data_IF_313409354451
#
_entry.id   IF_313409354451
#
_cell.length_a   1.000
_cell.length_b   1.000
_cell.length_c   1.000
_cell.angle_alpha   90.00
_cell.angle_beta   90.00
_cell.angle_gamma   90.00
#
_symmetry.space_group_name_H-M   'P 1'
#
loop_
_entity.id
_entity.type
_entity.pdbx_description
1 polymer ?
#
# COMPACT_ATOMS: atom_id res chain seq x y z
N UNK A 1 23.00 -0.54 -7.86
CA UNK A 1 22.36 -0.78 -8.44
C UNK A 1 21.32 -1.71 -9.00
N UNK A 2 21.06 -2.49 -8.68
CA UNK A 2 20.25 -3.03 -9.45
C UNK A 2 18.64 -2.67 -8.43
N UNK A 3 18.30 -2.11 -9.62
CA UNK A 3 17.01 -1.25 -9.15
C UNK A 3 16.26 -2.11 -9.21
N UNK A 4 16.26 -3.37 -8.76
CA UNK A 4 15.30 -4.70 -8.12
C UNK A 4 14.02 -4.38 -7.16
N UNK A 5 13.24 -4.21 -6.82
CA UNK A 5 12.63 -3.90 -6.06
C UNK A 5 12.59 -5.31 -5.55
N UNK A 6 12.66 -5.54 -4.08
CA UNK A 6 12.61 -6.37 -3.66
C UNK A 6 11.60 -6.21 -2.52
N UNK A 7 10.38 -5.97 -2.40
CA UNK A 7 9.58 -5.74 -1.36
C UNK A 7 9.30 -7.32 -1.05
N UNK A 8 9.66 -7.66 0.67
CA UNK A 8 8.79 -8.40 1.06
C UNK A 8 7.67 -8.15 1.55
N UNK A 9 6.62 -8.62 0.82
CA UNK A 9 4.85 -8.41 1.31
C UNK A 9 4.93 -9.10 2.11
N UNK A 10 4.10 -8.90 3.44
CA UNK A 10 3.54 -10.11 4.35
C UNK A 10 2.82 -11.27 4.02
N UNK A 11 3.13 -12.31 3.98
CA UNK A 11 2.44 -13.33 3.37
C UNK A 11 2.91 -13.82 2.56
N UNK A 12 4.05 -13.29 1.78
CA UNK A 12 5.02 -14.04 0.75
C UNK A 12 6.35 -14.37 1.25
N UNK A 13 6.40 -15.27 1.82
CA UNK A 13 7.44 -15.98 2.36
C UNK A 13 9.10 -16.60 0.97
N UNK A 14 8.55 -16.63 -0.41
CA UNK A 14 9.38 -17.46 -1.00
C UNK A 14 9.58 -16.56 -2.20
N UNK A 15 10.74 -15.57 -2.34
CA UNK A 15 11.67 -14.97 -3.05
C UNK A 15 11.45 -14.96 -4.69
N UNK A 16 10.89 -16.32 -4.95
CA UNK A 16 10.74 -16.52 -6.50
C UNK A 16 9.35 -16.59 -5.86
N UNK A 17 8.19 -16.83 -5.29
CA UNK A 17 6.57 -16.53 -5.30
C UNK A 17 6.27 -14.86 -5.39
N UNK A 18 7.30 -13.80 -4.59
CA UNK A 18 7.30 -12.83 -4.73
C UNK A 18 7.75 -12.25 -6.10
N UNK A 19 8.65 -12.20 -6.82
CA UNK A 19 9.22 -12.21 -7.97
C UNK A 19 8.39 -12.32 -9.23
N UNK A 20 7.70 -13.71 -8.87
CA UNK A 20 6.72 -14.01 -9.96
C UNK A 20 5.60 -13.16 -9.93
N UNK A 21 4.83 -12.75 -8.85
CA UNK A 21 3.70 -11.84 -8.77
C UNK A 21 4.31 -10.16 -8.85
N UNK A 22 5.09 -9.69 -8.51
CA UNK A 22 5.53 -8.62 -8.52
C UNK A 22 6.35 -8.12 -10.08
N UNK A 23 6.06 -9.07 -10.85
CA UNK A 23 6.77 -9.56 -11.97
C UNK A 23 5.35 -9.65 -12.98
N UNK A 24 4.83 -9.69 -12.65
CA UNK A 24 3.49 -9.77 -13.37
C UNK A 24 2.71 -8.30 -13.33
N UNK A 25 2.34 -7.67 -12.23
CA UNK A 25 1.96 -6.35 -12.28
C UNK A 25 1.45 -6.03 -10.99
N UNK A 26 2.17 -6.23 -10.26
CA UNK A 26 1.97 -5.66 -8.59
C UNK A 26 2.56 -4.19 -8.28
N UNK A 27 2.20 -3.71 -7.93
CA UNK A 27 2.64 -2.11 -7.36
C UNK A 27 2.57 -1.66 -5.91
N UNK A 28 2.97 -0.81 -5.45
CA UNK A 28 2.55 0.19 -3.87
C UNK A 28 1.93 1.23 -4.29
N UNK A 29 1.06 1.90 -3.47
CA UNK A 29 1.11 3.54 -3.81
C UNK A 29 1.01 3.66 -2.27
N UNK A 30 1.32 5.14 -1.78
CA UNK A 30 1.81 5.56 -0.76
C UNK A 30 0.40 6.68 -0.56
N UNK A 31 -0.70 6.70 0.23
CA UNK A 31 -2.02 7.86 0.25
C UNK A 31 -2.00 8.64 1.71
N UNK A 32 -2.41 9.25 2.15
CA UNK A 32 -3.19 9.84 3.01
C UNK A 32 -4.62 9.17 3.31
N UNK A 33 -4.74 9.16 5.06
CA UNK A 33 -5.79 8.42 5.29
C UNK A 33 -7.02 9.83 5.62
N UNK A 34 -7.90 9.19 5.14
CA UNK A 34 -8.69 10.60 5.46
C UNK A 34 -9.45 10.26 6.56
N UNK A 35 -9.25 11.16 8.00
CA UNK A 35 -9.97 10.94 8.74
C UNK A 35 -11.29 11.47 8.97
N UNK A 36 -11.30 12.13 8.54
CA UNK A 36 -12.80 13.24 8.36
C UNK A 36 -13.89 12.83 8.89
N UNK A 37 -13.92 11.50 7.97
CA UNK A 37 -15.37 10.71 8.81
C UNK A 37 -15.39 9.01 9.41
N UNK A 38 -16.27 8.40 9.73
CA UNK A 38 -15.63 7.39 10.40
C UNK A 38 -15.55 6.39 8.85
N UNK A 39 -14.85 5.57 8.67
CA UNK A 39 -14.98 4.45 7.34
C UNK A 39 -16.14 3.44 7.44
N UNK A 40 -16.87 2.86 8.69
CA UNK A 40 -17.47 2.40 8.60
C UNK A 40 -19.28 2.84 8.88
N UNK A 41 -19.02 4.42 9.16
CA UNK A 41 -20.35 5.12 8.53
C UNK A 41 -20.07 5.17 6.93
N UNK A 42 -19.36 5.89 6.14
CA UNK A 42 -18.99 5.50 5.06
C UNK A 42 -19.70 4.46 4.29
N UNK A 43 -19.35 3.23 4.76
CA UNK A 43 -19.83 2.19 3.96
C UNK A 43 -21.36 1.85 4.35
N UNK A 44 -21.74 2.08 5.59
CA UNK A 44 -23.81 1.94 5.63
C UNK A 44 -23.89 3.08 5.36
N UNK A 45 -23.95 4.68 4.81
CA UNK A 45 -24.52 5.50 4.65
C UNK A 45 -24.02 5.63 2.85
N UNK A 46 -23.45 5.32 2.48
CA UNK A 46 -22.44 5.66 1.02
C UNK A 46 -21.96 7.06 0.81
N UNK A 47 -21.97 7.85 1.95
CA UNK A 47 -21.72 9.08 1.86
C UNK A 47 -20.26 8.97 2.39
N UNK A 48 -19.14 9.26 1.00
CA UNK A 48 -17.59 9.05 0.85
C UNK A 48 -17.22 10.24 0.19
N UNK A 49 -16.27 11.19 1.48
CA UNK A 49 -16.13 12.67 0.86
C UNK A 49 -15.70 12.39 -0.87
N UNK A 50 -16.11 13.47 -1.51
CA UNK A 50 -15.64 13.70 -2.57
C UNK A 50 -14.12 13.76 -3.21
N UNK A 51 -13.06 13.39 -2.30
CA UNK A 51 -11.41 13.25 -2.45
C UNK A 51 -11.25 12.00 -2.16
N UNK A 52 -11.94 10.96 -2.03
CA UNK A 52 -11.52 9.94 -0.78
C UNK A 52 -12.27 8.86 -1.35
N UNK A 53 -11.75 7.44 -1.34
CA UNK A 53 -12.45 6.16 -2.01
C UNK A 53 -11.80 5.39 -0.79
N UNK A 54 -13.28 4.30 -0.43
CA UNK A 54 -13.28 3.11 0.20
C UNK A 54 -11.99 2.28 0.05
N UNK A 55 -11.26 2.22 1.01
CA UNK A 55 -10.18 0.50 0.83
C UNK A 55 -10.56 -0.79 1.58
N UNK A 56 -9.92 -1.38 1.68
CA UNK A 56 -10.08 -2.43 2.80
C UNK A 56 -8.95 -2.74 3.12
N UNK A 57 -8.43 -3.08 4.41
CA UNK A 57 -7.21 -3.59 4.89
C UNK A 57 -6.68 -4.79 4.64
N UNK A 58 -5.87 -5.44 4.19
CA UNK A 58 -5.16 -6.67 4.26
C UNK A 58 -6.05 -8.47 5.31
N UNK A 59 -5.48 -7.26 6.57
CA UNK A 59 -5.90 -8.18 7.21
C UNK A 59 -7.59 -8.03 7.93
N UNK A 60 -8.11 -9.18 8.08
CA UNK A 60 -9.65 -8.98 8.78
C UNK A 60 -9.98 -8.56 10.64
N UNK A 61 -11.07 -7.89 10.48
CA UNK A 61 -11.31 -7.54 11.80
C UNK A 61 -11.65 -9.05 13.01
N UNK A 62 -12.04 -9.02 14.06
CA UNK A 62 -12.65 -9.94 15.11
C UNK A 62 -13.65 -10.76 14.65
N UNK A 63 -14.59 -10.25 13.79
CA UNK A 63 -15.45 -10.70 13.27
C UNK A 63 -15.42 -11.60 12.34
N UNK A 64 -14.23 -11.55 11.11
CA UNK A 64 -13.71 -12.00 10.23
C UNK A 64 -14.04 -10.85 8.94
N UNK A 65 -14.70 -9.70 9.36
CA UNK A 65 -15.13 -9.08 8.11
C UNK A 65 -14.00 -8.23 7.64
N UNK A 66 -13.88 -7.56 6.79
CA UNK A 66 -13.11 -6.37 6.64
C UNK A 66 -13.36 -5.53 7.02
N UNK A 67 -11.97 -4.68 7.13
CA UNK A 67 -12.15 -3.83 7.68
C UNK A 67 -11.55 -2.31 7.08
N UNK A 68 -12.66 -1.83 6.42
CA UNK A 68 -12.41 -0.52 5.44
C UNK A 68 -11.88 1.02 6.34
N UNK A 69 -11.08 1.30 5.36
CA UNK A 69 -10.42 2.50 5.66
C UNK A 69 -10.77 3.47 4.35
N UNK A 70 -10.47 5.08 4.88
CA UNK A 70 -10.98 5.97 3.82
C UNK A 70 -9.53 5.96 3.52
N UNK A 71 -8.82 6.52 2.16
CA UNK A 71 -7.87 7.01 1.94
C UNK A 71 -8.08 8.56 0.45
N UNK A 72 -7.49 9.11 0.50
CA UNK A 72 -7.34 10.19 -0.25
C UNK A 72 -7.25 8.83 -1.99
N UNK A 73 -7.78 10.01 -2.58
CA UNK A 73 -7.45 9.48 -4.27
C UNK A 73 -6.43 10.16 -4.47
N UNK A 74 -5.49 10.93 -4.27
CA UNK A 74 -4.68 11.72 -4.55
C UNK A 74 -3.54 10.76 -3.96
N UNK A 75 -2.63 10.38 -4.89
CA UNK A 75 -1.42 10.05 -4.71
C UNK A 75 0.10 10.30 -4.04
N UNK A 76 0.47 9.78 -2.89
CA UNK A 76 2.01 10.34 -2.91
C UNK A 76 2.40 10.20 -3.19
N UNK A 77 2.82 8.98 -3.86
CA UNK A 77 4.22 8.34 -4.38
C UNK A 77 3.70 7.24 -4.90
N UNK A 78 3.98 6.88 -6.23
CA UNK A 78 3.99 5.41 -6.89
C UNK A 78 4.83 4.75 -6.98
N UNK A 79 4.65 3.19 -7.53
CA UNK A 79 5.45 1.99 -7.49
C UNK A 79 6.92 2.60 -8.52
N UNK A 80 6.17 3.17 -9.03
CA UNK A 80 7.30 3.26 -10.38
C UNK A 80 8.48 4.55 -9.91
N UNK A 81 7.94 5.06 -9.00
CA UNK A 81 9.13 6.39 -8.12
C UNK A 81 10.00 5.46 -7.34
N UNK A 82 8.97 4.25 -6.83
CA UNK A 82 10.34 3.59 -6.19
C UNK A 82 11.58 2.85 -6.82
N UNK A 83 12.87 3.52 -6.43
CA UNK A 83 13.79 2.70 -6.79
C UNK A 83 14.85 1.66 -6.20
N UNK A 84 14.37 1.50 -4.67
CA UNK A 84 14.60 0.32 -4.25
C UNK A 84 14.02 0.04 -2.97
N UNK A 85 13.86 -1.48 -2.36
CA UNK A 85 13.30 -1.33 -1.13
C UNK A 85 13.86 -2.46 -0.68
N UNK A 86 13.77 -2.96 0.58
CA UNK A 86 14.82 -3.66 1.40
C UNK A 86 14.07 -3.74 2.42
N UNK A 87 13.98 -5.74 3.21
CA UNK A 87 13.32 -5.82 4.13
C UNK A 87 14.73 -5.73 4.99
N UNK A 88 13.97 -5.37 6.36
CA UNK A 88 14.95 -5.67 7.47
C UNK A 88 14.43 -5.70 8.79
N UNK A 89 15.22 -5.63 10.02
CA UNK A 89 14.65 -5.36 11.69
C UNK A 89 15.10 -4.20 11.93
N UNK A 90 14.18 -3.14 12.89
CA UNK A 90 14.85 -2.57 13.76
C UNK A 90 15.19 -2.83 14.58
N UNK A 91 16.33 -2.51 14.40
CA UNK A 91 17.94 -2.66 15.87
C UNK A 91 17.36 -2.70 16.96
N UNK A 92 15.94 -1.46 17.39
CA UNK A 92 16.19 -1.41 18.36
C UNK A 92 14.72 -1.94 19.15
N UNK A 93 13.61 -2.73 18.84
CA UNK A 93 12.99 -3.32 19.07
C UNK A 93 12.71 -4.68 18.49
N UNK A 94 13.44 -5.06 16.96
CA UNK A 94 13.54 -6.22 16.44
C UNK A 94 11.64 -6.60 15.45
N UNK A 95 11.79 -5.57 15.15
CA UNK A 95 10.05 -5.31 14.62
C UNK A 95 10.60 -5.28 13.11
N UNK A 96 10.31 -6.51 12.12
CA UNK A 96 9.91 -6.06 10.88
C UNK A 96 10.10 -4.67 10.23
N UNK A 97 10.40 -4.24 9.31
CA UNK A 97 10.46 -3.11 8.53
C UNK A 97 10.99 -3.14 7.12
N UNK A 98 10.42 -2.19 6.69
CA UNK A 98 11.01 -2.03 4.91
C UNK A 98 11.77 -0.39 4.86
N UNK A 99 12.95 -0.54 4.04
CA UNK A 99 13.55 0.47 4.07
C UNK A 99 13.49 1.06 2.31
N UNK A 100 12.95 2.18 2.35
CA UNK A 100 11.96 2.26 0.83
C UNK A 100 13.11 3.43 0.54
N UNK A 101 13.42 3.46 -0.82
CA UNK A 101 14.11 4.55 -1.45
C UNK A 101 13.43 4.80 -2.86
N UNK A 102 13.00 6.17 -2.93
CA UNK A 102 12.32 7.02 -4.12
C UNK A 102 13.34 7.73 -4.99
N UNK A 103 12.16 7.99 -6.41
CA UNK A 103 13.04 8.70 -7.03
C UNK A 103 13.40 10.10 -6.29
N UNK A 104 14.05 11.05 -7.48
CA UNK A 104 13.65 12.82 -6.95
C UNK A 104 12.71 13.15 -6.72
N UNK A 105 11.71 12.60 -8.36
CA UNK A 105 10.13 13.37 -8.42
C UNK A 105 9.35 12.88 -6.91
N UNK A 106 9.10 11.62 -6.84
CA UNK A 106 8.73 10.76 -5.62
C UNK A 106 8.89 11.10 -4.12
N UNK A 107 10.30 11.39 -3.64
CA UNK A 107 10.94 12.39 -2.87
C UNK A 107 10.62 13.67 -2.56
N UNK A 108 10.67 14.51 -3.45
CA UNK A 108 9.58 15.41 -3.43
C UNK A 108 8.34 15.38 -2.82
N UNK A 109 7.90 14.95 -3.40
CA UNK A 109 6.17 14.89 -2.74
C UNK A 109 6.36 14.27 -1.82
N UNK A 110 7.18 13.21 -1.34
CA UNK A 110 6.96 12.26 -0.45
C UNK A 110 7.37 13.40 0.82
N UNK A 111 8.48 14.11 0.95
CA UNK A 111 8.93 15.40 1.74
C UNK A 111 8.10 17.09 1.95
N UNK A 112 7.62 16.73 0.86
CA UNK A 112 6.21 17.75 0.87
C UNK A 112 5.28 17.70 1.50
N UNK A 113 4.96 16.36 1.06
CA UNK A 113 3.42 16.13 1.78
C UNK A 113 3.57 15.38 3.52
N UNK A 114 4.72 14.89 3.99
CA UNK A 114 5.32 14.55 5.45
C UNK A 114 5.93 15.78 6.12
N UNK A 115 6.02 16.81 5.41
CA UNK A 115 6.03 18.10 6.00
C UNK A 115 5.14 19.05 6.56
N UNK A 116 3.77 19.00 5.76
CA UNK A 116 2.26 19.22 6.02
C UNK A 116 1.29 17.79 6.89
N UNK A 117 2.15 16.91 7.29
CA UNK A 117 1.28 15.68 7.68
C UNK A 117 1.61 15.01 8.84
N UNK A 118 2.85 15.61 9.45
CA UNK A 118 3.14 15.16 10.73
C UNK A 118 2.39 15.06 11.83
N UNK A 119 2.85 13.32 12.58
CA UNK A 119 1.27 13.34 13.49
C UNK A 119 0.39 12.89 12.46
N UNK A 120 0.01 12.57 11.03
CA UNK A 120 -1.12 12.22 10.57
C UNK A 120 -0.79 10.92 9.91
N UNK A 121 -1.93 9.70 9.74
CA UNK A 121 -1.25 8.46 9.09
C UNK A 121 -1.43 9.14 7.82
N UNK A 122 -0.33 7.35 6.99
CA UNK A 122 -0.54 7.90 5.70
C UNK A 122 -0.55 6.32 5.65
N UNK A 123 -0.93 5.78 4.61
CA UNK A 123 -1.25 4.06 4.27
C UNK A 123 -0.16 3.61 3.25
N UNK A 124 -0.10 2.08 3.12
CA UNK A 124 0.39 1.97 1.80
C UNK A 124 -0.67 0.85 1.16
N UNK A 125 -0.73 1.00 0.31
CA UNK A 125 -1.60 0.06 -0.44
C UNK A 125 -1.11 -0.79 -1.81
N UNK A 126 -1.35 -1.94 -1.83
CA UNK A 126 -0.91 -3.01 -2.73
C UNK A 126 -1.54 -3.38 -3.78
N UNK A 127 -1.15 -3.07 -4.92
CA UNK A 127 -2.19 -3.74 -5.91
C UNK A 127 -1.97 -4.04 -6.78
N UNK A 128 -2.83 -5.51 -7.23
CA UNK A 128 -1.99 -6.17 -7.94
C UNK A 128 -3.07 -6.40 -9.24
N UNK A 129 -2.91 -6.40 -10.75
CA UNK A 129 -3.78 -7.01 -11.87
C UNK A 129 -3.32 -8.09 -11.54
N UNK A 130 -4.86 -8.31 -12.04
CA UNK A 130 -4.68 -10.29 -12.12
C UNK A 130 -5.37 -10.61 -13.85
N UNK A 131 -5.12 -11.34 -13.98
CA UNK A 131 -5.26 -11.61 -15.47
C UNK A 131 -6.36 -12.57 -15.28
N UNK A 132 -7.72 -12.54 -15.76
CA UNK A 132 -8.84 -13.45 -15.67
C UNK A 132 -9.30 -13.78 -17.09
N UNK A 133 -9.44 -14.88 -16.81
CA UNK A 133 -10.30 -15.53 -18.49
C UNK A 133 -11.87 -15.96 -17.90
N UNK A 134 -12.69 -15.62 -18.85
CA UNK A 134 -14.46 -15.45 -18.55
C UNK A 134 -15.25 -16.44 -19.45
N UNK A 135 -15.55 -16.91 -19.40
CA UNK A 135 -16.72 -18.04 -20.51
C UNK A 135 -17.73 -16.74 -20.91
N UNK A 136 -17.71 -16.08 -21.73
CA UNK A 136 -18.67 -14.82 -21.94
C UNK A 136 -19.39 -15.60 -23.85
N UNK A 137 -20.86 -16.15 -24.26
CA UNK A 137 -21.61 -16.77 -24.85
C UNK A 137 -20.73 -18.00 -25.32
N UNK A 138 -19.59 -18.79 -24.84
CA UNK A 138 -18.73 -19.81 -25.65
C UNK A 138 -17.91 -19.31 -25.31
N UNK A 139 -17.09 -17.92 -25.82
CA UNK A 139 -16.13 -17.65 -25.94
C UNK A 139 -15.10 -17.11 -24.72
N UNK A 140 -14.07 -17.29 -24.73
CA UNK A 140 -12.87 -17.18 -24.12
C UNK A 140 -12.99 -15.53 -23.65
N UNK A 141 -13.02 -14.68 -23.15
CA UNK A 141 -12.91 -13.03 -22.64
C UNK A 141 -11.66 -12.85 -21.99
N UNK A 142 -10.74 -12.55 -22.06
CA UNK A 142 -9.37 -12.35 -21.36
C UNK A 142 -10.01 -10.86 -20.77
N UNK A 143 -9.93 -10.41 -19.16
CA UNK A 143 -9.84 -9.52 -18.73
C UNK A 143 -9.11 -9.32 -17.66
N UNK A 144 -8.69 -8.14 -16.61
CA UNK A 144 -7.76 -7.82 -16.00
C UNK A 144 -8.98 -7.59 -14.44
N UNK A 145 -8.76 -8.46 -13.51
CA UNK A 145 -9.11 -7.71 -12.14
C UNK A 145 -7.99 -7.13 -11.17
N UNK A 146 -8.32 -5.84 -11.22
CA UNK A 146 -7.48 -5.16 -9.85
C UNK A 146 -7.88 -5.63 -8.57
N UNK A 147 -6.65 -6.19 -8.06
CA UNK A 147 -6.95 -6.46 -6.09
C UNK A 147 -6.09 -5.79 -5.76
N UNK A 148 -6.79 -4.65 -4.72
CA UNK A 148 -6.36 -3.52 -3.75
C UNK A 148 -6.05 -3.54 -2.02
N UNK A 149 -5.50 -3.25 -1.82
CA UNK A 149 -5.57 -3.73 -0.18
C UNK A 149 -3.90 -3.22 0.71
N UNK A 150 -5.19 -2.66 1.46
CA UNK A 150 -3.98 -1.23 2.60
C UNK A 150 -3.31 -2.46 3.46
N UNK A 151 -1.97 -2.65 3.15
CA UNK A 151 -0.69 -3.84 3.71
C UNK A 151 -0.54 -2.48 5.47
N UNK A 152 -0.18 -1.57 5.22
CA UNK A 152 0.28 -0.67 6.03
C UNK A 152 -0.89 0.46 6.42
N UNK A 153 -1.11 0.76 8.03
CA UNK A 153 -0.85 1.96 7.93
C UNK A 153 -0.15 2.85 9.15
N UNK A 154 0.73 4.04 9.11
CA UNK A 154 1.09 4.03 10.25
C UNK A 154 1.46 5.56 10.51
N UNK A 155 1.40 6.56 11.45
CA UNK A 155 1.72 7.54 11.70
C UNK A 155 2.52 8.19 10.89
N UNK A 156 2.85 9.85 10.92
CA UNK A 156 4.16 10.30 9.89
C UNK A 156 5.11 10.55 11.35
N UNK A 157 5.80 10.03 11.68
CA UNK A 157 6.62 10.68 12.67
C UNK A 157 7.77 11.55 12.67
N UNK A 158 7.63 12.23 11.16
CA UNK A 158 8.52 13.87 11.05
C UNK A 158 8.75 13.37 9.27
N UNK A 159 9.46 14.46 8.85
CA UNK A 159 9.79 15.02 7.70
C UNK A 159 10.88 13.90 7.20
N UNK A 160 10.46 13.21 5.83
CA UNK A 160 11.12 12.48 5.14
C UNK A 160 10.71 12.28 3.74
N UNK A 161 11.85 12.22 2.91
CA UNK A 161 11.61 11.81 1.36
C UNK A 161 11.76 11.32 0.67
N UNK A 162 13.23 10.78 0.21
CA UNK A 162 13.59 10.26 -0.88
C UNK A 162 13.70 8.50 0.18
N UNK A 163 14.60 8.95 1.37
CA UNK A 163 14.65 7.73 1.73
C UNK A 163 13.81 7.43 3.67
N UNK A 164 13.07 6.57 3.39
CA UNK A 164 12.57 6.03 4.67
C UNK A 164 11.87 4.52 5.09
N UNK A 165 11.86 4.15 6.35
CA UNK A 165 11.91 3.05 6.85
C UNK A 165 9.98 2.75 6.97
N UNK A 166 9.54 1.96 6.58
CA UNK A 166 8.18 1.42 6.83
C UNK A 166 7.98 0.50 8.07
N UNK A 167 7.22 0.58 8.93
CA UNK A 167 7.34 -0.53 9.72
C UNK A 167 5.79 -0.93 10.03
N UNK A 168 5.84 -2.45 10.70
CA UNK A 168 4.33 -2.52 10.56
C UNK A 168 3.92 -3.24 9.67
N UNK A 169 4.81 -3.30 8.89
CA UNK A 169 4.47 -4.21 7.14
C UNK A 169 3.69 -5.67 7.68
N UNK A 170 4.52 -5.71 8.68
CA UNK A 170 4.31 -7.64 8.87
C UNK A 170 2.69 -8.00 9.43
N UNK A 171 2.89 -7.44 10.43
CA UNK A 171 2.13 -7.53 10.94
C UNK A 171 1.61 -8.69 11.02
N UNK A 172 2.17 -9.34 11.35
CA UNK A 172 2.36 -10.87 11.26
C UNK A 172 1.18 -11.03 11.28
N UNK A 173 1.35 -10.19 11.07
CA UNK A 173 0.03 -11.48 11.27
C UNK A 173 -0.05 -12.03 11.38
#
# INVERSE_FOLDING_TARGET
GDSRIVVQLPGVQDTAAAKKILGATATLEYRAVDESVSPLDAVASGNVPPDSRIYYRRETGPDGKPIPILLKKRVIATGDQLTDAASGFDQQDGSPMVSVTLNAVGGRRMEQFTMENVGKPMAVVFIERLPEVRMVDGKEVRTTRIKEEVISVANIRGVFGKRFQTTGLDSTQ
#
